data_IF_113260839441
#
_entry.id   IF_113260839441
#
_cell.length_a   1.000
_cell.length_b   1.000
_cell.length_c   1.000
_cell.angle_alpha   90.00
_cell.angle_beta   90.00
_cell.angle_gamma   90.00
#
_symmetry.space_group_name_H-M   'P 1'
#
loop_
_entity.id
_entity.type
_entity.pdbx_description
1 polymer ?
#
# COMPACT_ATOMS: atom_id res chain seq x y z
N UNK A 1 -16.02 -8.32 -17.10
CA UNK A 1 -15.93 -7.26 -16.11
C UNK A 1 -14.53 -7.39 -15.25
N UNK A 2 -13.75 -6.33 -15.62
CA UNK A 2 -12.37 -6.49 -14.62
C UNK A 2 -12.81 -6.04 -12.97
N UNK A 3 -13.36 -7.34 -12.01
CA UNK A 3 -13.19 -6.95 -10.75
C UNK A 3 -12.56 -6.60 -9.81
N UNK A 4 -12.61 -5.45 -9.33
CA UNK A 4 -11.83 -4.91 -8.48
C UNK A 4 -11.64 -5.79 -7.30
N UNK A 5 -10.53 -6.14 -6.82
CA UNK A 5 -10.54 -7.28 -5.63
C UNK A 5 -9.75 -6.47 -4.52
N UNK A 6 -10.33 -6.35 -3.06
CA UNK A 6 -9.46 -5.92 -1.85
C UNK A 6 -9.38 -7.15 -1.28
N UNK A 7 -8.08 -6.95 -0.33
CA UNK A 7 -7.61 -7.71 0.59
C UNK A 7 -7.41 -6.97 2.24
N UNK A 8 -7.21 -7.99 2.62
CA UNK A 8 -6.57 -7.20 4.90
C UNK A 8 -5.28 -7.87 4.41
N UNK A 9 -4.69 -6.79 5.66
CA UNK A 9 -3.57 -7.89 6.28
C UNK A 9 -2.51 -9.12 5.19
N UNK A 10 -1.47 -8.32 4.22
CA UNK A 10 -0.65 -9.03 3.73
C UNK A 10 0.23 -9.06 4.66
N UNK A 11 1.31 -9.84 5.22
CA UNK A 11 2.25 -10.50 5.45
C UNK A 11 3.28 -9.92 4.88
N UNK A 12 4.33 -8.71 5.23
CA UNK A 12 5.87 -8.61 4.28
C UNK A 12 6.09 -8.61 5.03
N UNK A 13 7.41 -9.18 4.44
CA UNK A 13 9.04 -9.05 4.66
C UNK A 13 9.74 -9.09 3.75
N UNK A 14 10.97 -8.88 3.94
CA UNK A 14 11.89 -8.64 3.24
C UNK A 14 13.19 -9.74 3.56
N UNK A 15 13.84 -10.40 2.93
CA UNK A 15 14.65 -11.12 3.12
C UNK A 15 16.02 -11.06 1.82
N UNK A 16 17.45 -11.00 2.85
CA UNK A 16 18.28 -10.80 1.81
C UNK A 16 19.21 -12.36 0.92
N UNK A 17 18.61 -12.91 0.26
CA UNK A 17 19.23 -14.14 -0.42
C UNK A 17 18.79 -15.78 -0.48
N UNK A 18 18.28 -15.45 1.13
CA UNK A 18 17.44 -16.76 2.18
C UNK A 18 16.54 -16.66 2.87
N UNK A 19 15.36 -17.06 2.44
CA UNK A 19 14.52 -16.91 3.79
C UNK A 19 14.41 -17.45 4.70
N UNK A 20 15.12 -16.67 5.88
CA UNK A 20 15.63 -17.47 7.53
C UNK A 20 15.69 -15.98 8.37
N UNK A 21 15.66 -16.02 9.18
CA UNK A 21 15.85 -14.91 10.34
C UNK A 21 16.71 -14.35 10.50
N UNK A 22 18.12 -14.57 10.41
CA UNK A 22 19.39 -14.29 9.87
C UNK A 22 19.44 -13.56 9.07
N UNK A 23 18.70 -13.42 7.62
CA UNK A 23 18.76 -13.01 6.58
C UNK A 23 17.48 -11.98 6.37
N UNK A 24 16.54 -11.24 7.05
CA UNK A 24 15.32 -11.08 7.49
C UNK A 24 15.89 -9.07 7.71
N UNK A 25 15.78 -8.90 6.86
CA UNK A 25 15.68 -6.96 6.58
C UNK A 25 14.68 -6.18 7.43
N UNK A 26 13.40 -6.72 6.85
CA UNK A 26 12.39 -6.32 7.43
C UNK A 26 11.00 -7.25 7.62
N UNK A 27 9.92 -6.87 8.29
CA UNK A 27 8.80 -7.30 9.11
C UNK A 27 7.83 -6.66 9.27
N UNK A 28 6.38 -6.56 8.72
CA UNK A 28 5.70 -5.86 8.48
C UNK A 28 4.30 -6.50 7.85
N UNK A 29 3.02 -5.48 8.38
CA UNK A 29 2.07 -5.85 7.78
C UNK A 29 1.02 -5.18 6.70
N UNK A 30 0.85 -5.21 5.31
CA UNK A 30 0.31 -4.41 4.70
C UNK A 30 -1.09 -4.25 5.34
N UNK A 31 -1.78 -3.36 5.82
CA UNK A 31 -2.92 -3.62 6.65
C UNK A 31 -4.62 -3.40 5.40
N UNK A 32 -4.20 -3.04 4.17
CA UNK A 32 -5.18 -2.91 3.41
C UNK A 32 -4.78 -2.63 2.37
N UNK A 33 -5.50 -3.24 1.13
CA UNK A 33 -4.95 -3.28 -0.21
C UNK A 33 -5.88 -4.15 -1.19
N UNK A 34 -5.78 -3.91 -2.62
CA UNK A 34 -6.31 -4.42 -3.30
C UNK A 34 -5.74 -3.79 -4.86
N UNK A 35 -6.54 -4.75 -5.99
CA UNK A 35 -6.43 -4.61 -7.09
C UNK A 35 -7.06 -3.97 -8.22
N UNK A 36 -6.98 -3.13 -8.86
CA UNK A 36 -7.69 -2.66 -10.24
C UNK A 36 -7.51 -3.54 -11.45
N UNK A 37 -7.61 -4.92 -11.73
CA UNK A 37 -7.08 -4.96 -13.25
C UNK A 37 -7.71 -4.07 -14.30
N UNK A 38 -8.68 -3.59 -13.99
CA UNK A 38 -9.46 -2.28 -15.20
C UNK A 38 -8.24 -1.24 -15.31
N UNK A 39 -7.71 -0.78 -14.60
CA UNK A 39 -6.50 0.26 -14.45
C UNK A 39 -5.48 -0.17 -14.56
N UNK A 40 -4.69 -0.90 -13.87
CA UNK A 40 -3.52 -2.03 -14.44
C UNK A 40 -2.87 -1.52 -12.65
N UNK A 41 -3.57 -1.41 -12.14
CA UNK A 41 -3.40 -0.64 -10.46
C UNK A 41 -3.58 -1.32 -9.51
N UNK A 42 -2.06 -1.33 -8.50
CA UNK A 42 -2.39 -2.27 -6.92
C UNK A 42 -2.59 -0.38 -5.73
N UNK A 43 -3.50 -0.96 -5.16
CA UNK A 43 -4.07 0.15 -4.35
C UNK A 43 -3.49 -0.07 -3.31
N UNK A 44 -3.14 0.34 -2.10
CA UNK A 44 -2.59 0.27 -0.50
C UNK A 44 -3.10 1.38 -0.17
N UNK A 45 -3.94 1.01 0.77
CA UNK A 45 -4.67 1.72 1.77
C UNK A 45 -3.87 2.30 3.02
N UNK A 46 -3.24 3.45 4.08
CA UNK A 46 -2.41 3.25 5.31
C UNK A 46 -3.57 4.03 5.80
N UNK A 47 -4.56 3.52 6.81
CA UNK A 47 -5.46 3.83 7.61
C UNK A 47 -4.50 4.61 9.26
N UNK A 48 -5.10 5.49 9.27
CA UNK A 48 -4.66 6.51 10.70
C UNK A 48 -6.42 6.53 11.74
N UNK A 49 -6.18 6.24 12.28
CA UNK A 49 -7.39 6.45 13.53
C UNK A 49 -7.44 8.07 13.67
N UNK A 50 -8.89 8.72 13.71
CA UNK A 50 -8.72 10.11 14.28
C UNK A 50 -7.82 10.29 15.74
N UNK A 51 -7.34 11.91 15.70
CA UNK A 51 -6.17 12.35 16.00
C UNK A 51 -4.86 11.73 16.66
N UNK A 52 -4.57 10.82 15.69
CA UNK A 52 -3.19 10.30 15.64
C UNK A 52 -2.95 10.43 14.43
N UNK A 53 -1.65 11.36 14.40
CA UNK A 53 -1.59 12.32 13.27
C UNK A 53 0.06 12.16 13.26
N UNK A 54 0.54 10.79 13.18
CA UNK A 54 1.84 10.37 13.19
C UNK A 54 2.67 11.13 11.80
N UNK A 55 3.80 12.10 12.06
CA UNK A 55 4.75 12.42 10.88
C UNK A 55 5.13 10.60 9.86
N UNK A 56 5.03 9.52 10.99
CA UNK A 56 5.71 8.22 10.44
C UNK A 56 4.79 7.70 8.95
N UNK A 57 3.55 7.88 8.95
CA UNK A 57 2.54 7.84 7.95
C UNK A 57 3.22 7.90 6.30
N UNK A 58 4.07 8.94 5.87
CA UNK A 58 4.51 9.15 4.90
C UNK A 58 5.83 7.73 5.13
N UNK A 59 6.70 7.49 5.68
CA UNK A 59 7.48 6.90 5.40
C UNK A 59 6.98 5.17 5.15
N UNK A 60 5.91 5.26 6.03
CA UNK A 60 4.87 3.85 5.96
C UNK A 60 4.51 3.16 4.60
N UNK A 61 4.10 4.43 4.09
CA UNK A 61 3.12 4.46 2.98
C UNK A 61 3.51 4.46 1.94
N UNK A 62 4.93 5.11 1.71
CA UNK A 62 5.87 4.94 1.14
C UNK A 62 6.67 3.69 0.87
N UNK A 63 7.07 3.18 2.01
CA UNK A 63 7.61 1.71 2.22
C UNK A 63 6.83 0.53 1.20
N UNK A 64 6.00 0.91 1.84
CA UNK A 64 4.63 -0.30 0.93
C UNK A 64 4.55 0.15 -0.30
N UNK A 65 4.33 1.01 -0.97
CA UNK A 65 4.34 1.68 -2.33
C UNK A 65 5.32 1.24 -3.12
N UNK A 66 6.97 1.76 -2.51
CA UNK A 66 7.69 1.11 -3.52
C UNK A 66 8.49 -0.57 -3.34
N UNK A 67 8.14 -1.01 -2.23
CA UNK A 67 7.78 -2.59 -1.89
C UNK A 67 7.10 -3.63 -2.95
N UNK A 68 5.77 -2.99 -3.13
CA UNK A 68 4.61 -3.82 -4.16
C UNK A 68 6.06 -3.39 -5.94
N UNK A 69 5.88 -2.06 -5.88
CA UNK A 69 6.49 -1.88 -6.84
C UNK A 69 7.61 -2.43 -7.77
N UNK A 70 8.72 -3.23 -6.59
CA UNK A 70 9.56 -4.10 -6.46
C UNK A 70 9.00 -5.10 -7.07
N UNK A 71 8.31 -5.74 -6.26
CA UNK A 71 7.34 -6.84 -6.50
C UNK A 71 6.94 -6.76 -8.10
N UNK A 72 6.17 -6.24 -8.80
CA UNK A 72 5.94 -5.65 -9.95
C UNK A 72 6.95 -5.92 -10.96
N UNK A 73 7.78 -5.31 -10.43
CA UNK A 73 9.21 -4.61 -11.35
C UNK A 73 9.92 -6.30 -11.23
N UNK A 74 9.53 -7.18 -10.70
CA UNK A 74 10.32 -8.71 -10.69
C UNK A 74 11.70 -8.61 -9.75
N UNK A 75 11.71 -7.60 -9.03
CA UNK A 75 13.30 -7.84 -8.10
C UNK A 75 12.91 -8.47 -7.07
N UNK A 76 11.83 -8.31 -6.31
CA UNK A 76 11.41 -9.12 -5.19
C UNK A 76 11.01 -10.35 -6.13
N UNK A 77 11.64 -11.69 -5.86
CA UNK A 77 10.97 -13.24 -6.33
C UNK A 77 10.75 -13.76 -5.19
N UNK A 78 9.53 -14.40 -5.28
CA UNK A 78 8.47 -15.22 -4.59
C UNK A 78 9.18 -16.96 -5.27
N UNK A 79 10.00 -17.42 -4.51
CA UNK A 79 10.24 -18.94 -4.58
C UNK A 79 8.99 -19.67 -4.79
N UNK A 80 9.25 -20.55 -4.99
CA UNK A 80 7.64 -21.92 -4.86
C UNK A 80 6.27 -21.61 -5.31
N UNK A 81 6.42 -20.10 -6.13
CA UNK A 81 4.77 -19.35 -5.52
C UNK A 81 3.94 -20.31 -5.93
N UNK A 82 4.06 -21.00 -7.39
CA UNK A 82 2.69 -22.07 -7.22
C UNK A 82 2.52 -22.96 -6.30
N UNK A 83 3.17 -23.71 -5.27
CA UNK A 83 3.13 -24.66 -4.49
C UNK A 83 2.39 -24.23 -2.93
N UNK A 84 2.52 -22.46 -2.96
CA UNK A 84 1.85 -21.85 -1.69
C UNK A 84 0.02 -21.70 -2.03
N UNK A 85 -0.34 -21.81 -0.97
CA UNK A 85 -1.92 -21.38 -1.20
C UNK A 85 -2.13 -20.17 -1.59
N UNK A 86 -2.78 -19.76 -2.21
CA UNK A 86 -3.37 -18.20 -2.14
C UNK A 86 -3.70 -17.63 -0.81
N UNK A 87 -2.88 -16.91 -0.08
CA UNK A 87 -3.20 -16.46 1.22
C UNK A 87 -3.04 -14.80 1.27
N UNK A 88 -4.26 -13.77 1.86
CA UNK A 88 -4.87 -12.48 1.40
C UNK A 88 -4.00 -12.17 -0.17
N UNK A 89 -4.47 -12.77 -1.27
CA UNK A 89 -4.12 -12.37 -2.59
C UNK A 89 -2.83 -12.28 -3.00
N UNK A 90 -1.73 -13.12 -2.10
CA UNK A 90 -0.63 -12.94 -2.92
C UNK A 90 0.03 -13.22 -4.08
N UNK A 91 -1.06 -14.51 -4.44
CA UNK A 91 -0.94 -15.11 -5.85
C UNK A 91 -1.42 -13.72 -6.80
N UNK A 92 -2.45 -13.41 -6.60
CA UNK A 92 -3.19 -12.59 -7.55
C UNK A 92 -2.03 -11.66 -7.86
N UNK A 93 -1.59 -10.64 -6.76
CA UNK A 93 -0.47 -9.75 -6.96
C UNK A 93 0.75 -10.21 -7.61
N UNK A 94 1.42 -11.15 -7.90
CA UNK A 94 2.49 -11.78 -8.60
C UNK A 94 2.10 -11.83 -9.89
N UNK A 95 0.57 -12.73 -9.92
CA UNK A 95 0.71 -12.83 -11.43
C UNK A 95 -0.38 -11.61 -11.97
N UNK A 96 -0.30 -10.82 -11.34
CA UNK A 96 -1.30 -9.15 -11.89
C UNK A 96 -0.24 -8.61 -13.15
N UNK A 97 -0.75 -8.38 -14.26
CA UNK A 97 -0.57 -7.38 -15.17
C UNK A 97 -0.57 -6.23 -14.65
N UNK A 98 -0.83 -5.88 -13.62
CA UNK A 98 -0.46 -4.62 -12.65
C UNK A 98 0.45 -3.54 -13.19
N UNK A 99 0.56 -2.28 -13.66
CA UNK A 99 1.90 -1.60 -13.96
C UNK A 99 2.23 -0.28 -13.09
N UNK A 100 1.04 -0.31 -11.91
CA UNK A 100 1.39 0.95 -11.41
C UNK A 100 1.09 0.63 -9.66
N UNK A 101 1.37 1.63 -9.03
CA UNK A 101 0.75 1.15 -7.25
C UNK A 101 0.44 2.81 -7.04
N UNK A 102 -0.98 2.94 -6.44
CA UNK A 102 -1.24 3.82 -5.38
C UNK A 102 -1.29 3.73 -4.09
N UNK A 103 -0.86 4.34 -3.63
CA UNK A 103 -1.12 4.98 -2.24
C UNK A 103 -2.06 5.70 -1.68
N UNK A 104 -2.46 5.34 -0.21
CA UNK A 104 -3.53 6.55 -0.27
C UNK A 104 -3.49 6.73 1.59
N UNK A 105 -3.23 8.00 1.89
CA UNK A 105 -3.75 8.51 3.04
C UNK A 105 -5.10 8.18 3.35
N UNK A 106 -5.77 7.13 4.24
CA UNK A 106 -6.70 7.05 4.52
C UNK A 106 -6.89 7.83 6.15
N UNK A 107 -7.43 9.15 6.10
CA UNK A 107 -7.22 9.44 7.79
C UNK A 107 -8.34 10.75 7.58
N UNK A 108 -8.58 10.78 8.89
CA UNK A 108 -9.32 12.21 9.31
C UNK A 108 -8.85 13.47 8.69
N UNK A 109 -7.49 13.64 8.89
CA UNK A 109 -6.62 14.54 9.02
C UNK A 109 -5.36 14.67 8.79
N UNK A 110 -4.83 15.11 8.42
CA UNK A 110 -3.37 14.72 7.83
C UNK A 110 -2.58 15.40 9.25
N UNK A 111 -1.12 15.02 9.62
CA UNK A 111 0.18 15.84 10.37
C UNK A 111 0.38 17.47 9.31
N UNK A 112 0.48 18.34 10.35
CA UNK A 112 0.44 19.98 9.58
C UNK A 112 1.46 20.33 9.11
N UNK A 113 2.37 19.25 9.13
CA UNK A 113 3.77 19.06 8.06
C UNK A 113 3.41 18.00 6.61
N UNK A 114 2.44 17.68 6.57
CA UNK A 114 1.98 17.24 5.58
C UNK A 114 0.54 17.27 5.05
N UNK A 115 1.09 18.72 3.76
CA UNK A 115 -0.54 18.74 3.30
C UNK A 115 0.01 18.76 1.85
N UNK A 116 -0.80 19.10 0.83
CA UNK A 116 -1.11 19.11 -0.31
C UNK A 116 0.12 19.34 -1.03
N UNK A 117 0.83 20.53 -0.84
CA UNK A 117 2.20 20.80 -1.72
C UNK A 117 3.04 19.90 -1.30
N UNK A 118 3.61 19.14 -0.12
CA UNK A 118 4.35 18.47 -0.29
C UNK A 118 3.54 16.81 -0.75
N UNK A 119 2.62 16.43 -1.10
CA UNK A 119 2.37 15.45 -1.85
C UNK A 119 2.18 15.56 -3.16
N UNK A 120 2.08 16.80 -3.27
CA UNK A 120 2.23 17.02 -4.39
C UNK A 120 3.94 17.10 -5.32
N UNK A 121 4.90 17.27 -4.61
CA UNK A 121 6.16 17.31 -4.80
C UNK A 121 6.49 16.02 -4.39
N UNK A 122 6.36 14.92 -3.59
CA UNK A 122 6.57 13.60 -3.69
C UNK A 122 5.82 13.14 -4.85
N UNK A 123 5.02 13.32 -5.52
CA UNK A 123 4.22 12.67 -7.37
C UNK A 123 4.94 12.81 -7.78
N UNK A 124 5.67 14.34 -8.21
CA UNK A 124 6.48 14.60 -9.44
C UNK A 124 7.72 14.05 -8.84
N UNK A 125 8.06 13.81 -8.17
CA UNK A 125 9.35 12.65 -8.37
C UNK A 125 9.15 10.84 -8.07
N UNK A 126 7.87 10.54 -8.04
CA UNK A 126 7.14 9.37 -7.84
C UNK A 126 6.74 8.94 -9.27
N UNK A 127 6.67 9.76 -10.22
CA UNK A 127 6.09 9.66 -11.43
C UNK A 127 7.15 8.54 -11.89
N UNK A 128 8.15 8.41 -12.04
CA UNK A 128 9.18 7.78 -12.96
C UNK A 128 9.31 6.80 -12.02
N UNK A 129 8.78 6.14 -11.23
CA UNK A 129 8.53 4.75 -10.91
C UNK A 129 7.23 4.04 -10.69
N UNK A 130 6.05 4.64 -11.49
CA UNK A 130 4.94 4.46 -12.06
C UNK A 130 3.60 4.68 -10.34
N UNK A 131 4.51 5.28 -9.70
CA UNK A 131 3.59 5.23 -7.87
C UNK A 131 2.66 6.83 -8.00
N UNK A 132 1.70 6.91 -7.37
CA UNK A 132 0.95 8.09 -7.35
C UNK A 132 0.69 7.75 -5.94
N UNK A 133 0.52 9.20 -5.03
CA UNK A 133 0.32 9.36 -3.40
C UNK A 133 -0.98 9.86 -3.57
N UNK A 134 -2.03 9.41 -2.76
CA UNK A 134 -3.56 10.81 -2.62
C UNK A 134 -3.98 10.24 -1.11
N UNK A 135 -4.30 11.60 -0.46
CA UNK A 135 -5.48 11.61 0.73
C UNK A 135 -6.44 11.58 0.56
N UNK A 136 -7.19 10.39 1.04
CA UNK A 136 -8.79 10.19 1.25
C UNK A 136 -9.09 10.66 2.94
N UNK A 137 -10.30 11.49 3.05
CA UNK A 137 -10.86 11.92 4.31
C UNK A 137 -11.70 11.16 4.54
N UNK A 138 -11.92 10.93 5.58
CA UNK A 138 -13.03 10.48 6.15
C UNK A 138 -13.47 11.04 7.65
N UNK A 139 -14.93 11.20 7.48
CA UNK A 139 -15.45 12.07 8.99
C UNK A 139 -15.72 10.75 9.69
N UNK A 140 -15.74 11.52 10.91
CA UNK A 140 -16.33 10.21 12.20
C UNK A 140 -17.55 11.03 12.97
N UNK A 141 -18.44 9.75 13.36
CA UNK A 141 -19.44 10.27 14.51
C UNK A 141 -18.72 10.38 15.75
N UNK A 142 -19.55 11.12 16.66
CA UNK A 142 -18.87 10.91 18.62
C UNK A 142 -18.13 9.56 18.88
N UNK A 143 -18.97 8.58 18.12
CA UNK A 143 -19.26 7.06 18.48
C UNK A 143 -18.02 6.67 17.84
N UNK A 144 -17.12 7.30 17.25
CA UNK A 144 -16.26 7.19 16.20
C UNK A 144 -16.38 6.02 14.82
N UNK A 145 -17.08 5.94 14.51
CA UNK A 145 -17.86 5.32 13.08
C UNK A 145 -17.55 6.41 11.84
N UNK A 146 -17.45 5.89 11.20
CA UNK A 146 -16.95 6.69 9.68
C UNK A 146 -18.23 7.11 9.33
N UNK A 147 -18.54 8.50 9.22
CA UNK A 147 -20.36 8.79 8.56
C UNK A 147 -19.48 8.77 7.33
N UNK A 148 -18.87 9.33 6.62
CA UNK A 148 -18.57 9.80 5.10
C UNK A 148 -17.01 9.60 4.52
N UNK A 149 -16.90 9.17 3.35
CA UNK A 149 -15.85 9.36 2.60
C UNK A 149 -15.32 10.05 1.44
N UNK A 150 -14.76 10.86 1.81
CA UNK A 150 -14.76 12.05 0.42
C UNK A 150 -13.24 11.61 -0.36
N UNK A 151 -13.67 11.03 -1.33
CA UNK A 151 -12.80 10.23 -2.57
C UNK A 151 -13.08 11.55 -3.54
#
# INVERSE_FOLDING_TARGET
MNESTFYNQLPVSLFKNNVDDNSRIFEGFLDIWGIDEAKEEVNIFELKKPDNYPLGIISELLFYTLFQRDILDKKIIYKNIENIKDYRGIKSLINSNCTKVKGYFLTTKLHPLIDEKLITFMNFHLKSYDIQLESIKYCVDKEGNIESINA
#
